data_IF_464936528195
#
_entry.id   IF_464936528195
#
_cell.length_a   1.000
_cell.length_b   1.000
_cell.length_c   1.000
_cell.angle_alpha   90.00
_cell.angle_beta   90.00
_cell.angle_gamma   90.00
#
_symmetry.space_group_name_H-M   'P 1'
#
loop_
_entity.id
_entity.type
_entity.pdbx_description
1 polymer ?
#
# COMPACT_ATOMS: atom_id res chain seq x y z
N UNK A 1 -5.19 -11.37 0.21
CA UNK A 1 -5.86 -10.83 -0.14
C UNK A 1 -7.01 -11.60 0.44
N UNK A 2 -8.06 -10.90 0.95
CA UNK A 2 -9.37 -11.57 0.46
C UNK A 2 -10.60 -10.28 0.85
N UNK A 3 -11.76 -11.09 0.54
CA UNK A 3 -13.39 -9.43 0.47
C UNK A 3 -13.22 -8.72 1.18
N UNK A 4 -12.85 -9.30 2.59
CA UNK A 4 -12.82 -8.06 3.53
C UNK A 4 -11.96 -7.21 3.72
N UNK A 5 -10.86 -7.44 3.14
CA UNK A 5 -9.17 -7.27 3.25
C UNK A 5 -8.47 -7.50 2.15
N UNK A 6 -8.46 -5.85 1.05
CA UNK A 6 -7.73 -5.91 -0.15
C UNK A 6 -6.05 -5.39 0.16
N UNK A 7 -5.75 -5.84 1.16
CA UNK A 7 -4.25 -5.28 1.11
C UNK A 7 -4.32 -4.01 0.52
N UNK A 8 -5.06 -2.82 0.29
CA UNK A 8 -4.68 -1.84 -0.31
C UNK A 8 -4.95 -0.82 0.30
N UNK A 9 -3.79 0.32 0.30
CA UNK A 9 -4.37 1.92 0.51
C UNK A 9 -4.33 2.17 0.18
N UNK A 10 -5.52 3.34 0.41
CA UNK A 10 -6.25 3.96 -0.44
C UNK A 10 -5.97 5.83 -0.01
N UNK A 11 -5.94 6.52 -0.54
CA UNK A 11 -5.37 7.67 -0.43
C UNK A 11 -6.46 9.23 -1.26
N UNK A 12 -6.39 10.15 -1.04
CA UNK A 12 -7.55 11.34 -1.84
C UNK A 12 -6.71 12.45 -1.65
N UNK A 13 -6.66 13.29 -2.78
CA UNK A 13 -6.15 14.92 -2.45
C UNK A 13 -7.36 15.56 -3.13
N UNK A 14 -7.38 17.15 -2.94
CA UNK A 14 -8.13 17.62 -3.45
C UNK A 14 -7.24 18.49 -3.98
N UNK A 15 -7.75 19.01 -5.07
CA UNK A 15 -6.49 19.61 -6.07
C UNK A 15 -6.75 21.35 -5.92
N UNK A 16 -6.05 21.78 -6.23
CA UNK A 16 -5.33 22.86 -5.94
C UNK A 16 -4.18 23.58 -6.86
N UNK A 17 -4.60 24.37 -8.08
CA UNK A 17 -5.00 24.18 -9.25
C UNK A 17 -5.29 23.18 -9.35
N UNK A 18 -6.43 23.13 -10.57
CA UNK A 18 -6.53 22.00 -11.40
C UNK A 18 -5.82 20.95 -11.81
N UNK A 19 -5.78 20.19 -11.99
CA UNK A 19 -4.80 19.28 -13.07
C UNK A 19 -5.27 18.49 -14.33
N UNK A 20 -4.39 18.60 -15.18
CA UNK A 20 -5.11 17.64 -16.92
C UNK A 20 -4.84 16.70 -16.52
N UNK A 21 -5.32 15.32 -16.96
CA UNK A 21 -4.48 14.13 -17.12
C UNK A 21 -3.05 14.07 -17.77
N UNK A 22 -2.65 15.00 -18.53
CA UNK A 22 -1.77 14.82 -19.08
C UNK A 22 -0.37 15.28 -18.23
N UNK A 23 -1.11 15.95 -17.31
CA UNK A 23 0.14 16.43 -16.08
C UNK A 23 -0.11 15.61 -14.64
N UNK A 24 -0.72 15.35 -14.66
CA UNK A 24 -0.87 14.24 -13.62
C UNK A 24 -0.32 13.04 -13.82
N UNK A 25 -0.14 12.60 -15.24
CA UNK A 25 0.22 11.28 -15.94
C UNK A 25 1.87 11.82 -15.40
N UNK A 26 2.47 12.79 -16.62
CA UNK A 26 3.65 13.74 -16.38
C UNK A 26 4.54 13.11 -14.92
N UNK A 27 3.32 13.99 -13.66
CA UNK A 27 4.08 13.95 -12.43
C UNK A 27 4.14 12.94 -12.23
N UNK A 28 3.43 11.86 -11.97
CA UNK A 28 3.55 10.49 -12.10
C UNK A 28 4.54 9.70 -12.38
N UNK A 29 4.68 10.06 -13.96
CA UNK A 29 5.78 9.08 -14.90
C UNK A 29 7.19 9.52 -14.33
N UNK A 30 6.80 10.49 -13.64
CA UNK A 30 8.47 11.33 -12.86
C UNK A 30 8.96 10.64 -11.36
N UNK A 31 7.94 10.52 -10.87
CA UNK A 31 7.45 10.31 -9.28
C UNK A 31 8.13 8.79 -9.24
N UNK A 32 6.88 7.96 -9.30
CA UNK A 32 6.67 6.93 -9.40
C UNK A 32 7.68 5.62 -9.77
N UNK A 33 7.77 6.49 -11.54
CA UNK A 33 8.14 5.33 -11.91
C UNK A 33 9.94 5.21 -12.00
N UNK A 34 10.56 6.10 -11.35
CA UNK A 34 11.51 6.04 -10.81
C UNK A 34 11.95 4.87 -10.05
N UNK A 35 11.12 4.21 -9.91
CA UNK A 35 11.09 3.24 -8.94
C UNK A 35 10.44 1.86 -9.49
N UNK A 36 11.45 0.87 -9.36
CA UNK A 36 10.96 -0.09 -10.26
C UNK A 36 9.82 -1.28 -9.93
N UNK A 37 9.14 -1.13 -8.35
CA UNK A 37 8.27 -1.91 -8.07
C UNK A 37 6.85 -1.31 -8.53
N UNK A 38 6.85 -0.18 -9.38
CA UNK A 38 5.52 0.49 -10.02
C UNK A 38 5.66 -0.20 -11.27
N UNK A 39 6.51 -0.91 -12.02
CA UNK A 39 6.78 -1.41 -13.20
C UNK A 39 7.04 -2.77 -12.87
N UNK A 40 6.63 -3.40 -11.32
CA UNK A 40 6.45 -4.84 -11.69
C UNK A 40 5.12 -5.56 -11.01
N UNK A 41 5.03 -6.34 -11.34
CA UNK A 41 3.84 -7.26 -10.94
C UNK A 41 4.46 -8.40 -10.39
N UNK A 42 3.68 -8.70 -9.37
CA UNK A 42 3.62 -10.38 -9.10
C UNK A 42 3.06 -11.51 -9.61
N UNK A 43 4.32 -12.40 -10.05
CA UNK A 43 3.52 -13.90 -10.53
C UNK A 43 3.88 -15.33 -9.17
N UNK A 44 2.93 -15.84 -9.41
CA UNK A 44 3.05 -16.71 -8.61
C UNK A 44 3.79 -18.12 -9.27
N UNK A 45 4.26 -18.80 -8.53
CA UNK A 45 5.05 -20.46 -8.89
C UNK A 45 4.96 -21.38 -8.00
N UNK A 46 5.03 -22.56 -8.30
CA UNK A 46 5.66 -23.61 -7.46
C UNK A 46 6.75 -23.50 -6.25
N UNK A 47 7.73 -22.49 -6.67
CA UNK A 47 8.64 -21.99 -5.53
C UNK A 47 8.56 -21.09 -5.01
N UNK A 48 6.64 -19.87 -5.32
CA UNK A 48 6.74 -19.05 -3.96
C UNK A 48 6.24 -17.74 -5.26
N UNK A 49 6.08 -16.06 -4.72
CA UNK A 49 5.66 -15.28 -5.20
C UNK A 49 7.26 -14.40 -5.62
N UNK A 50 7.27 -14.23 -6.87
CA UNK A 50 8.29 -13.20 -7.03
C UNK A 50 7.54 -11.77 -8.07
N UNK A 51 8.18 -10.96 -8.08
CA UNK A 51 8.00 -9.92 -8.59
C UNK A 51 9.03 -9.63 -9.53
N UNK A 52 8.24 -9.65 -11.08
CA UNK A 52 8.83 -9.52 -12.31
C UNK A 52 8.39 -7.89 -12.93
N UNK A 53 9.36 -7.84 -13.93
CA UNK A 53 9.00 -6.35 -14.85
C UNK A 53 7.70 -6.67 -16.04
N UNK A 54 7.02 -5.85 -15.74
CA UNK A 54 5.83 -5.86 -16.55
C UNK A 54 6.18 -5.33 -18.03
N UNK A 55 5.96 -6.12 -19.20
CA UNK A 55 6.36 -5.72 -20.61
C UNK A 55 5.89 -5.24 -21.26
N UNK A 56 4.14 -5.58 -20.66
CA UNK A 56 3.16 -4.92 -21.61
C UNK A 56 2.74 -3.73 -20.58
N UNK A 57 3.36 -3.34 -19.60
CA UNK A 57 3.16 -1.73 -18.77
C UNK A 57 2.92 -0.52 -19.77
N UNK A 58 1.62 -0.42 -19.49
CA UNK A 58 0.90 1.06 -20.30
C UNK A 58 0.37 1.99 -19.00
N UNK A 59 0.79 2.72 -18.51
CA UNK A 59 0.26 4.41 -18.08
C UNK A 59 -1.25 4.84 -18.23
N UNK A 60 -1.75 4.17 -19.16
CA UNK A 60 -3.01 4.96 -19.36
C UNK A 60 -4.11 3.44 -18.57
N UNK A 61 -3.35 2.27 -17.82
CA UNK A 61 -4.43 1.50 -17.18
C UNK A 61 -4.26 2.12 -15.88
N UNK A 62 -3.19 2.65 -15.25
CA UNK A 62 -2.90 3.15 -13.83
C UNK A 62 -3.14 4.81 -13.97
N UNK A 63 -3.23 5.56 -14.85
CA UNK A 63 -3.63 6.91 -14.09
C UNK A 63 -5.25 7.15 -15.23
N UNK A 64 -6.17 7.18 -14.66
CA UNK A 64 -7.55 7.47 -15.07
C UNK A 64 -8.08 8.60 -15.02
N UNK A 65 -8.94 9.12 -15.72
CA UNK A 65 -10.07 10.34 -15.97
C UNK A 65 -11.44 9.95 -15.32
N UNK A 66 -12.15 10.58 -14.81
CA UNK A 66 -13.42 10.00 -14.20
C UNK A 66 -14.40 10.98 -13.88
N UNK A 67 -15.52 11.52 -14.65
CA UNK A 67 -16.42 12.30 -14.08
C UNK A 67 -17.28 11.82 -12.44
N UNK A 68 -16.90 12.64 -11.74
CA UNK A 68 -17.93 11.97 -10.12
C UNK A 68 -19.37 11.88 -10.84
N UNK A 69 -20.10 11.17 -10.51
CA UNK A 69 -21.28 10.55 -10.72
C UNK A 69 -22.25 11.03 -9.03
N UNK A 70 -22.83 12.42 -9.34
CA UNK A 70 -23.89 12.60 -8.30
C UNK A 70 -25.08 12.15 -8.55
N UNK A 71 -25.59 11.60 -6.75
CA UNK A 71 -26.93 11.03 -6.59
C UNK A 71 -28.34 12.67 -6.27
N UNK A 72 -29.42 12.51 -6.93
CA UNK A 72 -30.20 13.54 -6.98
C UNK A 72 -30.02 14.17 -5.08
N UNK A 73 -29.65 15.67 -5.31
CA UNK A 73 -29.28 16.09 -4.15
C UNK A 73 -27.96 15.59 -3.00
N UNK A 74 -27.45 14.87 -3.84
CA UNK A 74 -26.02 14.83 -3.23
C UNK A 74 -25.03 15.64 -2.95
N UNK A 75 -24.15 16.34 -2.15
CA UNK A 75 -23.26 16.88 -2.19
C UNK A 75 -22.03 16.52 -2.81
N UNK A 76 -21.21 17.35 -3.40
CA UNK A 76 -19.68 16.82 -4.25
C UNK A 76 -18.85 16.49 -3.47
N UNK A 77 -18.72 16.44 -2.27
CA UNK A 77 -17.80 15.58 -1.01
C UNK A 77 -18.97 14.81 -0.42
N UNK A 78 -19.71 14.16 -1.03
CA UNK A 78 -20.20 13.32 -0.08
C UNK A 78 -20.10 12.44 -1.34
N UNK A 79 -20.59 12.36 -2.50
CA UNK A 79 -20.34 11.96 -4.01
C UNK A 79 -18.64 11.40 -3.51
N UNK A 80 -17.72 12.17 -3.82
CA UNK A 80 -16.39 11.84 -3.53
C UNK A 80 -16.31 10.68 -2.64
N UNK A 81 -16.53 10.85 -1.33
CA UNK A 81 -16.83 9.72 -0.37
C UNK A 81 -17.32 8.77 -0.57
N UNK A 82 -18.32 8.69 -1.15
CA UNK A 82 -19.13 7.72 -2.10
C UNK A 82 -17.98 6.95 -3.09
N UNK A 83 -17.57 7.71 -3.77
CA UNK A 83 -16.07 6.97 -4.36
C UNK A 83 -15.20 6.40 -4.49
N UNK A 84 -15.07 6.58 -3.18
CA UNK A 84 -13.62 6.57 -2.72
C UNK A 84 -14.23 5.31 -1.98
N UNK A 85 -15.29 5.12 -1.73
CA UNK A 85 -15.69 3.97 -0.58
C UNK A 85 -16.09 2.61 -1.91
N UNK A 86 -16.33 3.00 -2.73
CA UNK A 86 -16.58 2.10 -4.34
C UNK A 86 -14.98 1.43 -4.57
N UNK A 87 -14.49 2.28 -4.61
CA UNK A 87 -13.08 1.98 -5.33
C UNK A 87 -11.99 1.14 -4.17
N UNK A 88 -12.40 1.76 -3.09
CA UNK A 88 -11.99 0.59 -1.72
C UNK A 88 -12.14 -1.14 -1.78
N UNK A 89 -13.31 -1.14 -2.09
CA UNK A 89 -14.29 -2.35 -2.15
C UNK A 89 -13.39 -3.23 -3.39
N UNK A 90 -12.89 -2.81 -4.42
CA UNK A 90 -12.89 -3.09 -5.76
C UNK A 90 -11.47 -3.65 -5.80
N UNK A 91 -10.97 -4.88 -6.17
CA UNK A 91 -9.33 -5.10 -6.30
C UNK A 91 -8.98 -4.97 -7.46
N UNK A 92 -7.63 -5.02 -7.14
CA UNK A 92 -6.81 -4.02 -8.27
C UNK A 92 -6.38 -5.35 -9.58
N UNK A 93 -6.12 -5.24 -10.45
CA UNK A 93 -5.93 -6.24 -11.66
C UNK A 93 -4.89 -6.87 -11.02
N UNK A 94 -4.91 -8.15 -10.97
CA UNK A 94 -3.11 -8.89 -10.30
C UNK A 94 -2.26 -8.98 -11.43
N UNK A 95 -3.19 -8.76 -12.96
CA UNK A 95 -1.89 -9.37 -14.25
C UNK A 95 -0.97 -8.05 -14.50
N UNK A 96 -1.38 -6.93 -13.44
CA UNK A 96 -0.81 -5.81 -13.83
C UNK A 96 -0.09 -5.33 -12.23
N UNK A 97 0.76 -4.56 -12.47
CA UNK A 97 1.43 -3.59 -11.41
C UNK A 97 0.09 -2.84 -10.47
N UNK A 98 0.52 -2.83 -9.32
CA UNK A 98 -0.56 -3.64 -8.15
C UNK A 98 -0.60 -1.85 -7.51
N UNK A 99 -1.30 -0.84 -8.76
CA UNK A 99 -1.75 0.55 -8.05
C UNK A 99 -2.33 1.38 -9.10
N UNK A 100 -3.27 2.00 -8.76
CA UNK A 100 -3.85 3.01 -9.87
C UNK A 100 -4.11 4.57 -8.94
N UNK A 101 -4.56 5.70 -9.97
CA UNK A 101 -4.54 7.08 -9.44
C UNK A 101 -5.71 7.19 -10.55
N UNK A 102 -6.68 7.60 -9.74
CA UNK A 102 -8.33 8.32 -10.76
C UNK A 102 -8.03 9.75 -10.78
N UNK A 103 -8.02 10.37 -11.40
CA UNK A 103 -8.10 11.98 -11.48
C UNK A 103 -9.73 12.33 -11.58
N UNK A 104 -10.37 12.58 -10.69
CA UNK A 104 -12.06 13.01 -10.22
C UNK A 104 -12.48 14.40 -10.44
N UNK A 105 -12.94 14.20 -11.35
CA UNK A 105 -13.53 15.92 -11.42
C UNK A 105 -14.93 16.10 -11.81
N UNK A 106 -15.51 17.04 -10.64
CA UNK A 106 -16.80 17.48 -10.86
C UNK A 106 -17.52 17.40 -11.80
N UNK A 107 -18.78 17.34 -12.34
CA UNK A 107 -19.11 17.79 -13.48
C UNK A 107 -19.11 19.29 -14.14
N UNK A 108 -19.66 19.96 -13.06
CA UNK A 108 -19.60 21.61 -13.06
C UNK A 108 -17.79 21.92 -13.58
N UNK A 109 -16.80 21.58 -13.17
CA UNK A 109 -15.77 21.80 -13.53
C UNK A 109 -15.18 22.46 -12.04
N UNK A 110 -15.72 22.50 -11.06
CA UNK A 110 -14.90 23.53 -10.26
C UNK A 110 -14.20 22.84 -9.35
N UNK A 111 -13.96 21.62 -8.95
CA UNK A 111 -13.06 20.91 -8.57
C UNK A 111 -12.47 19.64 -8.73
N UNK A 112 -11.29 19.54 -9.00
CA UNK A 112 -10.91 18.22 -9.09
C UNK A 112 -10.34 17.52 -7.34
N UNK A 113 -10.00 16.46 -7.53
CA UNK A 113 -9.36 15.26 -6.78
C UNK A 113 -8.77 13.83 -7.23
N UNK A 114 -7.67 13.54 -6.81
CA UNK A 114 -7.05 12.33 -7.20
C UNK A 114 -7.00 11.66 -6.18
N UNK A 115 -7.60 10.23 -6.52
CA UNK A 115 -7.66 9.18 -5.59
C UNK A 115 -6.63 8.50 -5.96
N UNK A 116 -6.30 7.32 -4.98
CA UNK A 116 -4.68 6.33 -5.51
C UNK A 116 -5.37 5.45 -4.51
N UNK A 117 -4.87 4.48 -5.23
CA UNK A 117 -5.25 3.40 -5.08
C UNK A 117 -3.84 2.15 -4.77
N UNK A 118 -3.15 1.91 -4.00
CA UNK A 118 -1.86 0.99 -3.92
C UNK A 118 -1.77 -0.16 -3.30
N UNK A 119 -1.53 -1.02 -3.60
CA UNK A 119 -1.45 -2.38 -2.81
C UNK A 119 -0.35 -2.45 -1.63
N UNK A 120 -0.32 -2.79 -0.44
CA UNK A 120 0.62 -2.41 0.57
C UNK A 120 1.64 -3.19 0.06
N UNK A 121 1.37 -4.64 -0.86
CA UNK A 121 2.77 -5.43 -1.31
C UNK A 121 3.87 -4.34 -1.64
N UNK A 122 3.45 -3.64 -2.59
CA UNK A 122 4.51 -2.47 -3.42
C UNK A 122 5.32 -1.51 -2.49
N UNK A 123 4.87 -1.44 -1.18
CA UNK A 123 5.98 -1.00 0.23
C UNK A 123 4.81 -0.63 1.33
N UNK A 124 5.99 0.01 2.53
CA UNK A 124 5.17 0.68 3.48
C UNK A 124 4.47 1.83 3.82
N UNK A 125 3.33 1.70 4.91
CA UNK A 125 2.67 3.05 4.64
C UNK A 125 3.96 4.27 4.85
N UNK A 126 4.94 4.41 4.97
CA UNK A 126 5.58 5.71 5.26
C UNK A 126 6.10 5.82 4.12
N UNK A 127 6.70 4.70 3.39
CA UNK A 127 7.46 4.57 1.86
C UNK A 127 6.58 5.45 1.15
N UNK A 128 5.10 4.68 1.04
CA UNK A 128 4.11 4.90 0.02
C UNK A 128 3.74 6.30 0.07
N UNK A 129 3.67 7.11 1.23
CA UNK A 129 2.84 8.52 1.76
C UNK A 129 3.76 9.42 1.11
N UNK A 130 5.83 9.14 1.41
CA UNK A 130 6.62 9.88 1.01
C UNK A 130 6.50 9.79 -0.46
N UNK A 131 6.05 8.86 -1.53
CA UNK A 131 6.62 8.78 -2.86
C UNK A 131 5.34 9.55 -3.19
N UNK A 132 3.63 9.41 -2.57
CA UNK A 132 2.80 9.45 -3.39
C UNK A 132 2.75 11.30 -2.95
N UNK A 133 3.34 11.88 -1.89
CA UNK A 133 4.05 13.60 -1.64
C UNK A 133 4.48 14.44 -2.40
N UNK A 134 5.30 13.24 -3.11
CA UNK A 134 6.66 13.24 -3.94
C UNK A 134 6.01 14.45 -5.53
N UNK A 135 4.49 13.81 -5.62
CA UNK A 135 4.10 13.94 -7.16
C UNK A 135 3.50 15.75 -6.67
N UNK A 136 3.43 15.99 -5.51
CA UNK A 136 3.36 17.35 -5.27
C UNK A 136 3.94 18.74 -5.57
N UNK A 137 3.72 20.23 -5.89
CA UNK A 137 4.90 20.74 -6.24
C UNK A 137 5.67 21.12 -4.96
N UNK A 138 7.18 21.14 -4.85
CA UNK A 138 7.67 21.27 -3.80
C UNK A 138 7.86 20.45 -3.36
N UNK A 139 7.30 18.57 -3.66
CA UNK A 139 7.58 17.24 -3.13
C UNK A 139 9.29 17.29 -2.61
N UNK A 140 9.61 16.37 -1.90
CA UNK A 140 10.91 15.97 -2.05
C UNK A 140 10.99 14.60 -2.73
N UNK A 141 11.75 13.73 -3.52
CA UNK A 141 11.45 12.35 -3.94
C UNK A 141 12.38 12.00 -2.35
N UNK A 142 11.64 10.95 -2.17
CA UNK A 142 12.24 9.99 -1.13
C UNK A 142 13.70 9.59 -1.56
N UNK A 143 14.73 9.00 -0.78
CA UNK A 143 15.83 8.95 -1.25
C UNK A 143 15.64 7.42 -1.55
N UNK A 144 16.39 7.08 -2.39
CA UNK A 144 16.47 6.16 -3.26
C UNK A 144 17.64 5.22 -2.65
N UNK A 145 17.09 4.14 -1.72
CA UNK A 145 17.86 2.87 -1.62
C UNK A 145 18.72 2.24 -2.42
N UNK A 146 20.07 2.53 -2.21
CA UNK A 146 20.86 1.61 -3.18
C UNK A 146 20.34 0.07 -3.06
N UNK A 147 20.68 -0.46 -4.53
CA UNK A 147 20.13 -2.22 -4.16
C UNK A 147 21.32 -2.67 -3.59
N UNK A 148 20.18 -3.28 -2.27
CA UNK A 148 20.79 -3.95 -1.53
C UNK A 148 21.32 -5.31 -2.49
N UNK A 149 22.85 -5.40 -2.20
CA UNK A 149 23.17 -7.01 -2.79
C UNK A 149 22.15 -7.69 -1.77
N UNK A 150 21.99 -9.13 -3.05
CA UNK A 150 20.95 -10.28 -2.75
C UNK A 150 21.12 -11.13 -1.48
N UNK A 151 22.17 -10.42 -1.02
CA UNK A 151 23.04 -11.13 0.40
C UNK A 151 22.07 -10.70 1.90
N UNK A 152 21.59 -9.25 0.88
CA UNK A 152 20.62 -8.57 2.74
C UNK A 152 19.09 -8.59 2.62
N UNK A 153 18.81 -9.02 1.27
CA UNK A 153 17.15 -9.09 0.97
C UNK A 153 16.55 -10.19 1.69
N UNK A 154 17.02 -10.85 2.42
CA UNK A 154 16.23 -12.01 3.34
C UNK A 154 16.52 -12.03 4.82
N UNK A 155 17.11 -10.50 5.40
CA UNK A 155 17.12 -10.70 6.92
C UNK A 155 15.96 -11.50 7.39
N UNK A 156 14.89 -10.92 7.19
CA UNK A 156 13.15 -11.22 7.50
C UNK A 156 12.78 -12.62 7.26
N UNK A 157 13.30 -12.56 6.13
CA UNK A 157 13.41 -14.11 5.09
C UNK A 157 14.36 -15.60 6.40
N UNK A 158 15.62 -14.89 6.29
CA UNK A 158 16.51 -15.94 7.11
C UNK A 158 16.59 -15.56 8.74
N UNK A 159 15.67 -14.28 9.10
CA UNK A 159 15.96 -14.36 10.54
C UNK A 159 15.09 -14.82 10.76
N UNK A 160 13.11 -14.71 10.16
CA UNK A 160 12.26 -15.01 11.37
C UNK A 160 11.28 -16.58 10.26
N UNK A 161 11.66 -17.14 8.84
CA UNK A 161 11.21 -17.94 8.49
C UNK A 161 12.51 -19.22 8.15
N UNK A 162 12.96 -18.74 8.10
CA UNK A 162 14.28 -20.02 7.78
C UNK A 162 14.48 -21.04 9.03
N UNK A 163 14.69 -20.11 10.01
CA UNK A 163 14.76 -21.56 11.53
C UNK A 163 12.85 -21.75 11.75
N UNK A 164 11.96 -21.48 11.46
CA UNK A 164 10.84 -21.89 11.29
C UNK A 164 10.76 -23.22 10.24
N UNK A 165 11.52 -23.06 9.20
CA UNK A 165 10.86 -24.14 7.85
C UNK A 165 11.99 -25.06 7.82
N UNK A 166 13.14 -25.07 8.03
CA UNK A 166 14.24 -25.86 8.05
C UNK A 166 15.73 -25.29 8.51
N UNK A 167 15.87 -25.70 9.43
CA UNK A 167 17.65 -25.39 9.90
C UNK A 167 18.30 -27.00 8.67
N UNK A 168 18.49 -26.06 7.70
CA UNK A 168 19.27 -27.11 7.11
C UNK A 168 20.35 -27.34 7.68
N UNK A 169 21.17 -28.63 7.72
CA UNK A 169 22.28 -29.19 8.13
C UNK A 169 23.75 -28.46 7.92
N UNK A 170 24.13 -27.86 6.64
CA UNK A 170 24.94 -26.59 6.34
C UNK A 170 24.84 -25.49 7.38
N UNK A 171 23.76 -24.20 7.69
CA UNK A 171 23.21 -23.85 8.64
C UNK A 171 24.33 -23.87 10.11
N UNK A 172 24.17 -24.67 10.16
CA UNK A 172 24.58 -25.18 11.95
C UNK A 172 26.00 -25.44 12.56
N UNK A 173 26.85 -25.35 10.92
CA UNK A 173 28.22 -25.32 11.12
C UNK A 173 28.84 -23.79 11.49
N UNK A 174 28.02 -23.27 11.13
CA UNK A 174 28.42 -21.78 11.02
C UNK A 174 28.23 -21.20 12.57
N UNK A 175 27.38 -21.87 12.76
CA UNK A 175 27.18 -21.11 14.77
C UNK A 175 27.59 -22.39 15.76
N UNK A 176 28.32 -21.42 16.38
CA UNK A 176 28.37 -22.62 17.55
C UNK A 176 27.28 -23.26 18.44
N UNK A 177 26.92 -24.48 18.34
CA UNK A 177 25.50 -25.18 18.66
C UNK A 177 24.71 -24.79 19.77
N UNK A 178 25.70 -23.81 21.01
CA UNK A 178 25.11 -23.23 22.14
C UNK A 178 24.14 -21.80 21.59
N UNK A 179 24.65 -21.55 20.61
CA UNK A 179 23.95 -19.88 19.89
C UNK A 179 22.68 -20.46 18.95
N UNK A 180 22.95 -21.50 17.73
CA UNK A 180 22.02 -22.00 17.74
C UNK A 180 20.89 -22.84 18.50
N UNK A 181 21.12 -23.24 19.27
CA UNK A 181 20.19 -23.63 20.52
C UNK A 181 19.50 -22.59 21.03
N UNK A 182 20.09 -21.47 21.55
CA UNK A 182 19.59 -20.47 21.60
C UNK A 182 18.61 -19.55 21.42
N UNK A 183 18.66 -19.11 20.00
CA UNK A 183 17.97 -18.61 19.00
C UNK A 183 16.50 -19.69 18.50
N UNK A 184 16.72 -20.63 18.79
CA UNK A 184 15.62 -22.06 18.36
C UNK A 184 15.07 -21.75 19.56
N UNK A 185 15.17 -21.56 20.25
CA UNK A 185 14.77 -21.36 21.92
C UNK A 185 13.40 -20.10 22.19
N UNK A 186 14.18 -18.84 21.43
CA UNK A 186 13.75 -17.96 21.60
C UNK A 186 12.80 -18.10 20.76
N UNK A 187 13.05 -17.92 19.13
CA UNK A 187 12.22 -18.23 18.45
C UNK A 187 10.65 -18.90 18.92
N UNK A 188 11.02 -20.37 19.44
CA UNK A 188 9.79 -20.94 19.51
C UNK A 188 9.19 -20.21 21.34
N UNK A 189 10.05 -19.05 21.78
CA UNK A 189 9.17 -18.72 22.76
C UNK A 189 8.50 -18.21 22.22
N UNK A 190 8.84 -17.12 21.62
CA UNK A 190 8.14 -15.64 20.99
C UNK A 190 7.10 -16.04 19.61
N UNK A 191 7.56 -17.59 19.67
CA UNK A 191 5.94 -18.08 18.54
C UNK A 191 4.53 -18.74 19.80
N UNK A 192 5.23 -19.13 20.94
CA UNK A 192 4.32 -19.38 22.09
C UNK A 192 3.92 -18.08 22.84
N UNK A 193 4.37 -17.04 23.03
CA UNK A 193 3.90 -15.70 23.20
C UNK A 193 2.85 -15.41 22.24
N UNK A 194 3.16 -15.53 21.01
CA UNK A 194 2.13 -15.13 20.07
C UNK A 194 0.87 -15.56 19.83
N UNK A 195 1.11 -17.25 20.28
CA UNK A 195 -0.08 -18.01 20.01
C UNK A 195 -0.41 -17.93 21.36
N UNK A 196 -0.35 -17.84 22.32
CA UNK A 196 -0.49 -17.47 24.07
C UNK A 196 -1.73 -16.42 24.02
N UNK A 197 -1.39 -15.22 23.44
CA UNK A 197 -2.12 -14.20 23.67
C UNK A 197 -3.23 -13.93 23.61
N UNK A 198 -3.76 -13.23 24.83
CA UNK A 198 -5.05 -13.61 24.32
C UNK A 198 -5.75 -12.42 23.87
N UNK A 199 -7.06 -12.55 23.00
CA UNK A 199 -7.55 -11.75 22.33
C UNK A 199 -7.82 -10.81 22.94
N UNK A 200 -7.46 -9.41 21.99
CA UNK A 200 -7.78 -7.96 22.15
C UNK A 200 -9.03 -7.43 23.12
N UNK A 201 -9.04 -6.78 23.86
CA UNK A 201 -10.27 -6.53 24.49
C UNK A 201 -11.46 -5.90 23.81
N UNK A 202 -12.77 -6.69 23.74
CA UNK A 202 -14.17 -5.76 23.30
C UNK A 202 -14.05 -4.74 23.16
N UNK A 203 -14.07 -3.92 21.94
CA UNK A 203 -14.63 -2.67 22.02
C UNK A 203 -15.66 -2.10 20.94
N UNK A 204 -16.64 -1.24 20.99
CA UNK A 204 -17.10 -0.76 20.01
C UNK A 204 -16.54 -1.09 19.13
N UNK A 205 -15.43 -0.92 18.49
CA UNK A 205 -15.03 -0.46 17.14
C UNK A 205 -14.35 -1.74 16.42
N UNK A 206 -14.26 -2.75 17.08
CA UNK A 206 -14.21 -4.15 17.08
C UNK A 206 -15.30 -5.11 16.32
N UNK A 207 -15.07 -5.94 15.40
CA UNK A 207 -15.89 -6.03 14.56
C UNK A 207 -15.90 -6.83 13.70
N UNK A 208 -16.65 -8.24 13.12
CA UNK A 208 -16.25 -8.85 12.03
C UNK A 208 -16.01 -7.60 10.64
N UNK A 209 -14.78 -7.89 10.23
CA UNK A 209 -14.68 -6.89 8.70
C UNK A 209 -15.30 -7.99 7.70
N UNK A 210 -16.49 -6.65 6.84
CA UNK A 210 -16.69 -6.84 5.63
C UNK A 210 -16.84 -6.30 4.57
N UNK A 211 -16.78 -6.87 3.65
CA UNK A 211 -16.61 -6.44 1.84
C UNK A 211 -17.15 -5.07 1.86
N UNK A 212 -18.03 -4.30 2.36
CA UNK A 212 -18.95 -3.28 2.31
C UNK A 212 -17.82 -2.29 3.03
N UNK A 213 -17.36 -0.98 2.32
CA UNK A 213 -17.00 -0.11 3.17
C UNK A 213 -17.56 1.42 3.00
N UNK A 214 -17.24 2.27 4.13
CA UNK A 214 -18.04 3.83 4.11
C UNK A 214 -16.56 4.37 4.58
N UNK A 215 -16.44 5.51 3.89
CA UNK A 215 -15.64 6.37 4.17
C UNK A 215 -16.01 7.58 4.56
N UNK A 216 -15.98 8.04 5.79
CA UNK A 216 -15.53 9.24 6.39
C UNK A 216 -15.35 10.40 6.87
N UNK A 217 -14.90 11.52 6.53
CA UNK A 217 -13.66 12.65 7.22
C UNK A 217 -14.63 13.73 7.50
N UNK A 218 -13.75 14.15 8.38
CA UNK A 218 -14.40 15.92 8.99
C UNK A 218 -13.04 16.68 8.61
N UNK A 219 -13.61 17.72 8.54
CA UNK A 219 -12.47 19.02 8.38
C UNK A 219 -11.49 19.12 9.31
N UNK A 220 -10.36 19.25 8.30
CA UNK A 220 -9.01 18.85 9.47
C UNK A 220 -9.34 20.02 11.26
N UNK A 221 -8.81 19.40 11.77
CA UNK A 221 -8.58 20.34 12.98
C UNK A 221 -7.20 21.11 12.84
N UNK A 222 -7.55 22.77 13.71
CA UNK A 222 -6.74 23.35 13.28
C UNK A 222 -5.43 22.38 13.98
N UNK A 223 -3.72 22.63 14.14
CA UNK A 223 -2.94 21.69 14.05
C UNK A 223 -2.54 22.35 15.69
N UNK A 224 -2.78 23.86 16.10
CA UNK A 224 -2.72 23.83 17.47
C UNK A 224 -3.49 23.69 18.31
N UNK A 225 -4.90 23.50 17.61
CA UNK A 225 -5.54 22.75 18.91
C UNK A 225 -5.34 21.17 19.27
N UNK A 226 -4.56 20.51 18.49
CA UNK A 226 -3.87 19.24 18.88
C UNK A 226 -2.82 19.19 19.17
N UNK A 227 -1.71 20.28 19.54
CA UNK A 227 -0.53 20.62 20.11
C UNK A 227 -0.98 20.96 22.10
N UNK A 228 -1.84 21.48 21.98
CA UNK A 228 -3.28 21.91 23.48
C UNK A 228 -3.25 21.10 24.29
#
# INVERSE_FOLDING_TARGET
>A
DSDANLMMIIGFWLLEPKLTLAELTERIQTALLAYPRFRQKVVENDAGAAWVDDEAFDIGHHVTREALRHKHGEAPLDALKRRVAELATQPLDPSRPLWQFHLVEDPDGTQSAMICRIHHGIGDGIALISVTLSIADGGTPPPQRKPQAESERDWIGDTLIKPLIGVTAKGMDMLGSADAARIGVQVAQDAAALALMADDSPTRLKGKSTPRKRVSWREPLPLEDVKA
#
